data_IF_933360394832
#
_entry.id   IF_933360394832
#
_cell.length_a   1.000
_cell.length_b   1.000
_cell.length_c   1.000
_cell.angle_alpha   90.00
_cell.angle_beta   90.00
_cell.angle_gamma   90.00
#
_symmetry.space_group_name_H-M   'P 1'
#
loop_
_entity.id
_entity.type
_entity.pdbx_description
1 polymer ?
#
# COMPACT_ATOMS: atom_id res chain seq x y z
N UNK A 1 43.26 34.53 -15.92
CA UNK A 1 42.71 33.48 -16.34
C UNK A 1 41.35 32.71 -15.77
N UNK A 2 40.39 32.17 -16.64
CA UNK A 2 39.51 31.99 -16.49
C UNK A 2 38.58 30.93 -17.69
N UNK A 3 39.03 30.40 -17.75
CA UNK A 3 39.35 29.29 -19.10
C UNK A 3 39.78 28.05 -18.93
N UNK A 4 40.37 27.48 -17.61
CA UNK A 4 40.73 26.64 -17.18
C UNK A 4 39.84 25.47 -16.31
N UNK A 5 39.08 24.21 -16.44
CA UNK A 5 38.67 23.64 -15.97
C UNK A 5 38.77 23.30 -14.63
N UNK A 6 38.16 23.68 -13.70
CA UNK A 6 38.65 23.17 -12.25
C UNK A 6 38.93 21.54 -12.52
N UNK A 7 40.31 21.18 -12.21
CA UNK A 7 40.73 19.81 -12.10
C UNK A 7 40.82 19.72 -10.05
N UNK A 8 40.72 18.69 -9.66
CA UNK A 8 41.06 17.71 -8.49
C UNK A 8 42.05 16.76 -8.49
N UNK A 9 43.49 16.84 -8.67
CA UNK A 9 44.04 15.40 -9.04
C UNK A 9 44.45 15.06 -7.95
N UNK A 10 43.92 15.63 -6.45
CA UNK A 10 44.30 14.64 -5.51
C UNK A 10 42.65 13.91 -4.96
N UNK A 11 40.91 13.98 -5.52
CA UNK A 11 40.10 13.47 -5.11
C UNK A 11 39.56 14.41 -3.90
N UNK A 12 40.08 15.41 -3.47
CA UNK A 12 39.52 16.10 -2.43
C UNK A 12 38.38 16.76 -2.20
N UNK A 13 38.05 17.29 -3.86
CA UNK A 13 36.99 18.08 -4.13
C UNK A 13 35.81 17.14 -5.03
N UNK A 14 35.00 17.53 -4.48
CA UNK A 14 33.61 17.16 -5.60
C UNK A 14 33.24 18.39 -6.31
N UNK A 15 33.92 18.23 -7.83
CA UNK A 15 34.02 18.83 -8.66
C UNK A 15 32.38 18.76 -9.62
N UNK A 16 31.49 19.35 -8.96
CA UNK A 16 30.03 19.11 -9.72
C UNK A 16 30.11 19.83 -10.94
N UNK A 17 30.29 19.20 -12.17
CA UNK A 17 30.62 19.97 -13.83
C UNK A 17 29.24 20.14 -14.35
N UNK A 18 27.90 19.59 -13.65
CA UNK A 18 26.32 20.00 -14.31
C UNK A 18 26.26 21.76 -14.05
N UNK A 19 26.16 22.15 -14.65
CA UNK A 19 25.55 23.52 -15.26
C UNK A 19 23.80 23.69 -15.34
N UNK A 20 23.08 22.72 -14.42
CA UNK A 20 22.05 22.72 -15.01
C UNK A 20 21.02 23.39 -14.20
N UNK A 21 20.00 23.63 -14.48
CA UNK A 21 19.26 24.99 -13.76
C UNK A 21 18.72 24.00 -12.19
N UNK A 22 18.61 24.85 -11.25
CA UNK A 22 18.80 23.99 -9.24
C UNK A 22 17.39 23.58 -8.89
N UNK A 23 16.22 23.03 -10.59
CA UNK A 23 15.12 22.97 -9.89
C UNK A 23 14.90 21.18 -9.80
N UNK A 24 15.83 20.92 -10.36
CA UNK A 24 16.17 18.99 -10.35
C UNK A 24 17.59 18.93 -10.56
N UNK A 25 18.12 18.37 -9.50
CA UNK A 25 19.75 17.61 -9.23
C UNK A 25 19.64 16.72 -10.56
N UNK A 26 20.86 16.35 -11.38
CA UNK A 26 20.94 15.53 -12.23
C UNK A 26 21.60 14.17 -11.79
N UNK A 27 20.79 13.21 -11.03
CA UNK A 27 20.68 12.22 -10.95
C UNK A 27 21.73 10.83 -11.49
N UNK A 28 22.45 9.83 -10.98
CA UNK A 28 23.26 8.64 -11.76
C UNK A 28 21.96 7.83 -12.48
N UNK A 29 22.87 7.20 -13.84
CA UNK A 29 21.87 6.43 -14.21
C UNK A 29 22.09 4.86 -13.71
N UNK A 30 21.23 3.96 -13.63
CA UNK A 30 20.74 3.11 -13.20
C UNK A 30 22.03 2.05 -14.02
N UNK A 31 23.01 1.25 -12.93
CA UNK A 31 23.93 0.12 -13.57
C UNK A 31 23.44 -0.84 -14.53
N UNK A 32 23.58 -1.13 -15.77
CA UNK A 32 23.20 -2.50 -16.17
C UNK A 32 23.72 -3.85 -15.27
N UNK A 33 22.39 -4.65 -15.01
CA UNK A 33 22.52 -5.79 -14.72
C UNK A 33 22.79 -6.92 -15.73
N UNK A 34 22.81 -8.46 -14.91
CA UNK A 34 23.10 -9.39 -16.06
C UNK A 34 21.35 -9.80 -16.66
N UNK A 35 21.28 -9.95 -17.88
CA UNK A 35 20.18 -10.43 -19.05
C UNK A 35 19.20 -11.37 -17.77
N UNK A 36 18.03 -10.08 -17.44
CA UNK A 36 16.60 -11.40 -17.02
C UNK A 36 15.79 -11.86 -18.38
N UNK A 37 15.85 -12.64 -18.18
CA UNK A 37 14.85 -13.76 -18.73
C UNK A 37 13.99 -12.75 -19.52
N UNK A 38 13.73 -12.95 -20.81
CA UNK A 38 13.22 -12.04 -21.75
C UNK A 38 11.54 -12.13 -21.58
N UNK A 39 11.08 -13.64 -21.38
CA UNK A 39 9.63 -13.73 -20.73
C UNK A 39 8.96 -13.56 -19.72
N UNK A 40 10.07 -13.58 -18.19
CA UNK A 40 9.80 -12.85 -17.15
C UNK A 40 9.83 -11.57 -16.92
N UNK A 41 11.00 -10.91 -17.50
CA UNK A 41 10.77 -9.54 -18.14
C UNK A 41 9.40 -9.23 -18.35
N UNK A 42 9.02 -9.82 -19.71
CA UNK A 42 7.54 -8.95 -20.20
C UNK A 42 6.06 -9.50 -19.24
N UNK A 43 6.71 -10.55 -18.96
CA UNK A 43 5.03 -10.94 -17.50
C UNK A 43 4.94 -9.92 -16.58
N UNK A 44 5.95 -9.17 -15.80
CA UNK A 44 6.54 -8.43 -14.63
C UNK A 44 6.00 -7.01 -15.61
N UNK A 45 6.13 -6.79 -16.90
CA UNK A 45 6.05 -5.37 -16.87
C UNK A 45 4.44 -5.27 -17.37
N UNK A 46 3.59 -6.30 -17.52
CA UNK A 46 2.06 -6.72 -18.11
C UNK A 46 1.71 -6.29 -16.25
N UNK A 47 2.09 -7.21 -15.55
CA UNK A 47 1.79 -6.79 -14.22
C UNK A 47 1.96 -5.15 -13.61
N UNK A 48 2.80 -4.60 -14.00
CA UNK A 48 3.10 -3.45 -13.60
C UNK A 48 2.09 -2.65 -14.17
N UNK A 49 2.19 -2.76 -15.67
CA UNK A 49 0.83 -1.93 -16.91
C UNK A 49 -0.26 -2.08 -16.29
N UNK A 50 -0.76 -3.40 -15.80
CA UNK A 50 -2.05 -3.11 -15.75
C UNK A 50 -2.34 -2.69 -14.24
N UNK A 51 -1.61 -2.90 -13.20
CA UNK A 51 -1.18 -2.03 -12.37
C UNK A 51 -1.51 -0.66 -12.32
N UNK A 52 -0.70 -0.14 -12.99
CA UNK A 52 -0.36 1.25 -13.24
C UNK A 52 -2.21 1.81 -14.20
N UNK A 53 -2.59 1.30 -15.18
CA UNK A 53 -3.95 1.59 -15.65
C UNK A 53 -5.09 1.47 -14.11
N UNK A 54 -5.28 0.14 -13.49
CA UNK A 54 -5.95 0.06 -11.97
C UNK A 54 -5.81 1.35 -11.04
N UNK A 55 -4.37 1.96 -11.21
CA UNK A 55 -4.30 3.54 -10.48
C UNK A 55 -4.82 4.23 -10.88
N UNK A 56 -4.74 4.61 -12.30
CA UNK A 56 -5.16 5.81 -12.56
C UNK A 56 -6.60 5.71 -13.10
N UNK A 57 -7.19 4.59 -13.26
CA UNK A 57 -8.62 4.19 -12.83
C UNK A 57 -9.65 4.64 -11.77
N UNK A 58 -8.79 3.71 -10.94
CA UNK A 58 -9.10 3.58 -9.19
C UNK A 58 -9.12 5.05 -8.47
N UNK A 59 -7.80 5.91 -8.80
CA UNK A 59 -7.68 7.12 -8.16
C UNK A 59 -8.69 8.22 -9.48
N UNK A 60 -9.32 8.20 -10.64
CA UNK A 60 -9.90 9.06 -10.99
C UNK A 60 -11.68 8.74 -10.90
N UNK A 61 -12.06 7.56 -10.43
CA UNK A 61 -12.87 7.29 -9.74
C UNK A 61 -13.36 7.84 -8.12
N UNK A 62 -11.92 8.28 -7.41
CA UNK A 62 -11.64 8.82 -6.43
C UNK A 62 -11.92 10.14 -5.79
N UNK A 63 -11.44 10.98 -7.04
CA UNK A 63 -11.30 11.71 -7.14
C UNK A 63 -12.96 12.53 -8.16
N UNK A 64 -13.63 11.64 -8.47
CA UNK A 64 -15.05 12.21 -8.94
C UNK A 64 -16.35 11.94 -7.93
N UNK A 65 -15.56 11.03 -6.77
CA UNK A 65 -16.36 10.98 -5.41
C UNK A 65 -15.55 11.99 -4.88
N UNK A 66 -14.93 12.49 -4.58
CA UNK A 66 -14.45 13.71 -4.05
C UNK A 66 -15.31 14.82 -4.27
N UNK A 67 -15.22 14.64 -5.86
CA UNK A 67 -16.61 16.74 -6.17
C UNK A 67 -17.51 15.81 -5.92
N UNK A 68 -18.20 14.96 -5.82
CA UNK A 68 -19.68 14.36 -5.04
C UNK A 68 -19.86 14.85 -3.75
N UNK A 69 -18.67 15.42 -2.57
CA UNK A 69 -18.91 15.46 -1.59
C UNK A 69 -19.31 16.85 -1.39
N UNK A 70 -18.49 17.85 -2.54
CA UNK A 70 -18.80 19.12 -2.83
C UNK A 70 -20.08 19.53 -3.57
N UNK A 71 -20.04 18.90 -4.80
CA UNK A 71 -21.39 19.23 -5.61
C UNK A 71 -21.82 17.62 -5.59
N UNK A 72 -22.97 17.56 -4.65
CA UNK A 72 -24.00 16.28 -5.05
C UNK A 72 -24.38 15.81 -6.15
N UNK A 73 -25.05 17.40 -6.56
CA UNK A 73 -25.81 17.32 -7.54
C UNK A 73 -24.86 17.21 -8.98
N UNK A 74 -23.79 16.84 -9.06
CA UNK A 74 -23.29 16.86 -10.00
C UNK A 74 -23.73 16.13 -11.27
N UNK A 75 -24.34 14.66 -10.56
CA UNK A 75 -25.07 14.15 -11.96
C UNK A 75 -26.20 13.23 -11.26
N UNK A 76 -27.53 12.40 -11.69
CA UNK A 76 -28.05 11.66 -11.09
C UNK A 76 -28.16 10.23 -11.91
N UNK A 77 -26.96 9.85 -12.65
CA UNK A 77 -27.16 8.37 -13.04
C UNK A 77 -26.72 7.48 -12.04
N UNK A 78 -27.59 6.25 -11.78
CA UNK A 78 -27.39 5.48 -10.76
C UNK A 78 -26.21 4.69 -10.62
N UNK A 79 -25.53 4.39 -11.73
CA UNK A 79 -24.33 3.88 -11.76
C UNK A 79 -22.98 4.12 -11.15
N UNK A 80 -23.33 5.67 -11.40
CA UNK A 80 -22.22 6.62 -10.72
C UNK A 80 -22.66 7.39 -9.32
N UNK A 81 -23.91 6.48 -8.92
CA UNK A 81 -24.10 7.11 -7.32
C UNK A 81 -23.04 7.15 -6.46
N UNK A 82 -22.56 7.72 -5.54
CA UNK A 82 -21.73 7.89 -4.21
C UNK A 82 -21.79 5.71 -4.07
N UNK A 83 -22.93 5.51 -3.61
CA UNK A 83 -22.81 4.15 -2.83
C UNK A 83 -22.30 3.12 -3.85
N UNK A 84 -22.22 3.21 -4.86
CA UNK A 84 -21.77 2.15 -6.24
C UNK A 84 -20.83 3.04 -6.37
N UNK A 85 -19.79 3.70 -6.36
CA UNK A 85 -18.76 4.08 -6.96
C UNK A 85 -17.61 3.99 -5.85
N UNK A 86 -17.83 4.30 -4.58
CA UNK A 86 -16.91 4.09 -3.67
C UNK A 86 -16.40 2.68 -3.19
N UNK A 87 -17.06 1.56 -3.32
CA UNK A 87 -16.49 0.21 -2.93
C UNK A 87 -15.91 0.14 -5.04
N UNK A 88 -15.79 0.69 -5.92
CA UNK A 88 -15.34 0.67 -7.20
C UNK A 88 -13.99 1.37 -7.20
N UNK A 89 -13.97 2.48 -6.58
CA UNK A 89 -12.77 3.13 -6.04
C UNK A 89 -11.77 1.52 -5.36
N UNK A 90 -12.33 1.85 -4.05
CA UNK A 90 -11.62 0.94 -3.20
C UNK A 90 -11.29 -0.65 -3.58
N UNK A 91 -11.85 -1.41 -4.32
CA UNK A 91 -11.90 -2.54 -4.71
C UNK A 91 -10.47 -2.22 -6.29
N UNK A 92 -11.04 -0.65 -7.26
CA UNK A 92 -9.95 -0.91 -8.09
C UNK A 92 -8.57 -0.75 -7.48
N UNK A 93 -8.34 0.05 -6.39
CA UNK A 93 -6.57 0.51 -6.04
C UNK A 93 -6.64 -0.67 -5.19
N UNK A 94 -7.13 -1.37 -4.25
CA UNK A 94 -6.44 -2.13 -3.82
C UNK A 94 -6.26 -3.56 -4.54
N UNK A 95 -7.60 -4.54 -5.13
CA UNK A 95 -7.69 -5.72 -5.81
C UNK A 95 -7.10 -5.71 -7.16
N UNK A 96 -7.03 -4.44 -7.63
CA UNK A 96 -6.25 -3.86 -8.97
C UNK A 96 -5.12 -3.10 -9.34
N UNK A 97 -4.80 -1.72 -8.04
CA UNK A 97 -3.30 -1.54 -8.22
C UNK A 97 -2.05 -2.24 -7.08
N UNK A 98 -2.84 -2.15 -6.09
CA UNK A 98 -2.01 -2.87 -5.40
C UNK A 98 -1.42 -4.03 -5.28
N UNK A 99 -2.55 -4.98 -5.30
CA UNK A 99 -2.15 -6.26 -5.56
C UNK A 99 -1.56 -6.77 -6.75
N UNK A 100 -1.63 -6.19 -7.90
CA UNK A 100 -1.21 -6.21 -9.50
C UNK A 100 0.63 -5.92 -9.27
N UNK A 101 0.90 -4.23 -8.59
CA UNK A 101 1.88 -3.87 -8.17
C UNK A 101 2.80 -5.03 -7.87
N UNK A 102 2.34 -5.45 -6.70
CA UNK A 102 3.25 -6.02 -5.10
C UNK A 102 3.41 -8.00 -5.64
N UNK A 103 2.21 -8.05 -6.06
CA UNK A 103 2.62 -9.27 -7.54
C UNK A 103 3.52 -9.13 -8.52
N UNK A 104 3.45 -8.18 -9.49
CA UNK A 104 4.63 -7.70 -10.46
C UNK A 104 6.39 -8.15 -9.86
N UNK A 105 5.61 -7.20 -8.93
CA UNK A 105 7.40 -7.22 -7.80
C UNK A 105 7.90 -8.12 -7.41
N UNK A 106 6.48 -8.78 -7.19
CA UNK A 106 6.66 -10.45 -6.26
C UNK A 106 7.63 -11.50 -7.22
N UNK A 107 6.85 -11.58 -8.53
CA UNK A 107 7.49 -12.05 -9.67
C UNK A 107 9.24 -11.69 -9.72
N UNK A 108 9.57 -10.76 -9.75
CA UNK A 108 10.75 -10.37 -9.43
C UNK A 108 11.74 -11.12 -8.57
N UNK A 109 10.95 -10.17 -7.64
CA UNK A 109 11.91 -10.37 -6.12
C UNK A 109 12.19 -11.98 -6.00
N UNK A 110 11.18 -13.17 -5.78
CA UNK A 110 11.19 -14.31 -5.41
C UNK A 110 12.21 -15.01 -5.97
N UNK A 111 12.23 -15.06 -7.53
CA UNK A 111 13.65 -16.05 -8.15
C UNK A 111 14.73 -15.56 -7.93
N UNK A 112 14.78 -14.02 -7.97
CA UNK A 112 16.09 -13.47 -7.35
C UNK A 112 17.30 -14.06 -5.91
N UNK A 113 15.90 -13.67 -4.71
CA UNK A 113 17.04 -14.02 -3.66
C UNK A 113 16.65 -15.60 -3.85
N UNK A 114 15.82 -16.06 -4.32
CA UNK A 114 15.82 -17.54 -4.63
C UNK A 114 17.08 -18.49 -5.04
N UNK A 115 17.87 -17.28 -6.01
CA UNK A 115 18.71 -17.31 -6.73
C UNK A 115 18.64 -18.79 -7.43
N UNK A 116 17.22 -18.86 -8.27
CA UNK A 116 17.18 -19.84 -8.97
C UNK A 116 15.92 -19.19 -10.31
N UNK A 117 15.16 -19.98 -11.52
CA UNK A 117 14.54 -19.33 -12.39
C UNK A 117 13.21 -19.55 -11.74
N UNK A 118 12.12 -18.87 -11.94
CA UNK A 118 10.51 -19.02 -11.66
C UNK A 118 10.30 -20.24 -11.94
N UNK A 119 9.59 -20.78 -11.05
CA UNK A 119 9.15 -22.85 -11.51
C UNK A 119 8.23 -22.43 -12.57
N UNK A 120 7.17 -21.53 -12.89
CA UNK A 120 6.41 -22.03 -14.32
C UNK A 120 5.99 -20.73 -14.51
N UNK A 121 6.09 -20.16 -16.16
CA UNK A 121 6.28 -18.88 -16.43
C UNK A 121 3.84 -18.66 -17.00
N UNK A 122 3.65 -19.95 -17.17
CA UNK A 122 2.37 -20.00 -17.33
C UNK A 122 1.26 -19.55 -16.09
N UNK A 123 1.80 -20.23 -15.35
CA UNK A 123 1.03 -20.13 -13.82
C UNK A 123 1.19 -18.38 -13.48
N UNK A 124 2.09 -17.71 -13.65
CA UNK A 124 1.90 -15.80 -13.57
C UNK A 124 1.24 -15.41 -14.79
N UNK A 125 0.97 -15.89 -15.91
CA UNK A 125 -0.08 -15.40 -16.85
C UNK A 125 -1.53 -15.54 -16.23
N UNK A 126 -1.88 -17.02 -16.01
CA UNK A 126 -3.43 -16.89 -15.80
C UNK A 126 -3.50 -16.56 -14.36
N UNK A 127 -2.10 -16.28 -13.47
CA UNK A 127 -2.53 -15.37 -12.02
C UNK A 127 -3.03 -13.63 -12.65
N UNK A 128 -2.54 -13.65 -13.72
CA UNK A 128 -2.64 -12.05 -13.92
C UNK A 128 -3.53 -11.92 -14.81
N UNK A 129 -4.45 -12.89 -15.49
CA UNK A 129 -5.54 -12.97 -16.34
C UNK A 129 -6.62 -12.94 -15.36
N UNK A 130 -6.82 -13.93 -14.73
CA UNK A 130 -8.04 -14.51 -13.12
C UNK A 130 -8.07 -13.02 -12.46
N UNK A 131 -6.82 -12.35 -12.04
CA UNK A 131 -6.96 -11.12 -10.97
C UNK A 131 -7.69 -10.01 -11.89
N UNK A 132 -6.90 -9.75 -13.13
CA UNK A 132 -8.22 -8.63 -13.97
C UNK A 132 -8.94 -9.08 -14.40
N UNK A 133 -9.79 -10.10 -14.58
CA UNK A 133 -11.08 -10.53 -14.69
C UNK A 133 -11.89 -10.43 -13.60
N UNK A 134 -11.47 -10.35 -12.44
CA UNK A 134 -12.21 -10.59 -10.99
C UNK A 134 -12.19 -8.83 -11.16
N UNK A 135 -11.38 -7.89 -11.36
CA UNK A 135 -11.38 -6.66 -10.99
C UNK A 135 -12.40 -6.21 -11.85
N UNK A 136 -12.55 -6.33 -13.02
CA UNK A 136 -13.14 -5.82 -14.34
C UNK A 136 -14.86 -6.16 -13.90
N UNK A 137 -15.16 -8.07 -13.94
CA UNK A 137 -16.14 -7.99 -13.48
C UNK A 137 -16.70 -7.45 -12.40
N UNK A 138 -15.75 -7.21 -11.47
CA UNK A 138 -16.34 -6.85 -10.05
C UNK A 138 -16.54 -5.49 -10.01
N UNK A 139 -15.76 -4.55 -10.85
CA UNK A 139 -16.25 -3.23 -11.09
C UNK A 139 -17.34 -2.92 -11.85
N UNK A 140 -17.93 -3.62 -12.80
CA UNK A 140 -19.35 -4.20 -13.49
C UNK A 140 -20.07 -4.40 -12.22
N UNK A 141 -20.05 -5.40 -11.40
CA UNK A 141 -21.28 -6.10 -9.99
C UNK A 141 -21.86 -4.53 -9.87
N UNK A 142 -20.13 -3.85 -9.17
CA UNK A 142 -20.97 -3.33 -8.50
C UNK A 142 -21.32 -2.04 -9.01
N UNK A 143 -20.98 -1.38 -9.93
CA UNK A 143 -21.79 -0.56 -10.84
C UNK A 143 -23.28 -0.65 -11.30
N UNK A 144 -23.22 -1.85 -11.73
CA UNK A 144 -24.47 -2.56 -11.45
C UNK A 144 -25.98 -2.43 -10.12
N UNK A 145 -24.86 -2.24 -8.95
CA UNK A 145 -25.85 -2.46 -7.37
C UNK A 145 -25.53 -4.11 -7.27
N UNK A 146 -24.90 -5.01 -7.73
CA UNK A 146 -24.84 -6.32 -7.59
C UNK A 146 -23.21 -6.32 -6.69
N UNK A 147 -23.59 -6.71 -4.99
CA UNK A 147 -22.78 -6.43 -4.43
C UNK A 147 -22.97 -7.71 -2.92
N UNK A 148 -21.90 -8.23 -2.08
CA UNK A 148 -21.89 -9.05 -1.49
C UNK A 148 -22.20 -8.19 -0.09
N UNK A 149 -23.08 -7.83 -0.10
CA UNK A 149 -24.08 -7.63 1.51
C UNK A 149 -22.82 -6.49 2.47
N UNK A 150 -22.58 -5.43 1.73
CA UNK A 150 -22.28 -4.13 2.65
C UNK A 150 -20.46 -4.50 3.57
N UNK A 151 -20.15 -5.39 3.31
CA UNK A 151 -18.85 -5.55 3.96
C UNK A 151 -17.88 -5.27 3.40
N UNK A 152 -16.80 -4.28 3.78
CA UNK A 152 -15.64 -3.34 3.14
C UNK A 152 -15.18 -4.00 2.30
N UNK A 153 -14.21 -3.64 0.99
CA UNK A 153 -13.22 -4.79 0.70
C UNK A 153 -13.84 -6.29 0.29
N UNK A 154 -14.52 -6.49 0.75
CA UNK A 154 -15.24 -7.74 0.36
C UNK A 154 -16.49 -7.89 -0.49
N UNK A 155 -16.53 -6.44 -1.12
CA UNK A 155 -18.08 -6.11 -2.05
C UNK A 155 -17.94 -7.08 -3.01
N UNK A 156 -17.36 -7.79 -3.75
CA UNK A 156 -16.87 -9.03 -4.65
C UNK A 156 -18.16 -9.97 -4.41
N UNK A 157 -19.08 -10.35 -5.50
CA UNK A 157 -19.84 -11.42 -5.21
C UNK A 157 -18.41 -12.71 -5.17
N UNK A 158 -18.96 -13.56 -4.60
CA UNK A 158 -17.96 -14.98 -4.49
C UNK A 158 -17.37 -15.20 -5.83
N UNK A 159 -18.55 -16.01 -6.85
CA UNK A 159 -17.85 -16.09 -8.12
C UNK A 159 -16.85 -14.95 -8.82
N UNK A 160 -16.84 -13.64 -8.63
CA UNK A 160 -15.99 -12.79 -8.95
C UNK A 160 -14.79 -13.55 -8.02
N UNK A 161 -14.74 -13.39 -6.48
CA UNK A 161 -13.78 -12.95 -5.73
C UNK A 161 -13.02 -14.05 -5.64
N UNK A 162 -13.65 -15.45 -6.28
CA UNK A 162 -12.77 -16.85 -6.35
C UNK A 162 -11.95 -16.79 -7.92
N UNK A 163 -12.63 -16.11 -8.64
CA UNK A 163 -10.98 -15.88 -10.06
C UNK A 163 -9.75 -15.16 -9.62
N UNK A 164 -10.04 -14.06 -8.31
CA UNK A 164 -9.14 -13.36 -7.68
C UNK A 164 -8.28 -14.34 -6.93
N UNK A 165 -9.13 -15.33 -5.78
CA UNK A 165 -8.45 -16.56 -5.04
C UNK A 165 -7.86 -17.45 -5.75
N UNK A 166 -8.22 -18.08 -7.21
CA UNK A 166 -7.62 -19.00 -7.98
C UNK A 166 -6.34 -18.57 -8.33
N UNK A 167 -5.84 -17.11 -9.00
CA UNK A 167 -5.04 -16.38 -9.42
C UNK A 167 -3.81 -16.12 -8.14
N UNK A 168 -4.52 -16.03 -6.67
CA UNK A 168 -3.51 -16.19 -6.11
C UNK A 168 -2.69 -17.43 -5.25
N UNK A 169 -3.49 -18.58 -5.43
CA UNK A 169 -3.25 -19.51 -5.25
C UNK A 169 -2.21 -19.87 -6.11
N UNK A 170 -2.63 -19.81 -7.53
CA UNK A 170 -1.53 -20.32 -8.51
C UNK A 170 -0.17 -19.75 -8.52
N UNK A 171 -0.24 -18.63 -7.95
CA UNK A 171 1.05 -17.27 -7.54
C UNK A 171 1.70 -18.11 -6.44
N UNK A 172 0.91 -18.55 -5.02
CA UNK A 172 1.57 -19.64 -4.19
C UNK A 172 2.31 -20.02 -4.74
N UNK A 173 1.85 -21.28 -5.60
CA UNK A 173 2.46 -22.65 -5.74
C UNK A 173 3.43 -22.32 -6.76
N UNK A 174 3.44 -21.47 -7.45
CA UNK A 174 4.38 -20.91 -8.22
C UNK A 174 6.02 -20.39 -7.56
N UNK A 175 5.24 -19.43 -6.24
CA UNK A 175 6.81 -19.42 -5.47
C UNK A 175 7.23 -19.99 -4.56
N UNK A 176 6.35 -21.19 -3.82
CA UNK A 176 6.41 -22.39 -3.52
C UNK A 176 7.65 -23.11 -4.05
N UNK A 177 7.22 -23.48 -5.27
CA UNK A 177 8.21 -24.70 -6.34
C UNK A 177 9.48 -23.85 -6.36
N UNK A 178 8.94 -22.66 -7.08
CA UNK A 178 10.42 -21.94 -7.05
C UNK A 178 11.44 -21.70 -5.63
N UNK A 179 10.93 -21.14 -4.68
CA UNK A 179 11.69 -21.38 -3.38
C UNK A 179 12.17 -22.41 -2.76
N UNK A 180 11.43 -24.11 -3.97
CA UNK A 180 11.61 -25.59 -3.31
C UNK A 180 13.22 -25.79 -3.93
N UNK A 181 13.40 -24.80 -5.62
CA UNK A 181 14.23 -25.56 -6.00
C UNK A 181 15.35 -24.28 -5.98
N UNK A 182 15.28 -23.35 -4.82
CA UNK A 182 16.54 -22.09 -4.48
C UNK A 182 18.05 -23.26 -4.68
N UNK A 183 19.31 -22.60 -4.42
CA UNK A 183 20.18 -22.64 -4.51
C UNK A 183 20.95 -22.08 -3.06
N UNK A 184 19.78 -20.87 -2.50
CA UNK A 184 20.13 -20.91 -1.22
C UNK A 184 19.81 -21.54 -0.10
N UNK A 185 20.94 -22.00 0.75
CA UNK A 185 21.25 -22.73 2.24
C UNK A 185 19.75 -22.02 2.68
N UNK A 186 19.78 -20.99 3.13
CA UNK A 186 18.38 -20.09 3.84
C UNK A 186 17.56 -19.27 2.80
N UNK A 187 16.43 -19.43 3.45
CA UNK A 187 15.34 -18.63 2.28
C UNK A 187 15.41 -16.92 3.27
N UNK A 188 15.40 -16.50 2.36
CA UNK A 188 15.83 -15.08 2.15
C UNK A 188 14.74 -14.55 2.87
N UNK A 189 14.44 -13.14 4.05
CA UNK A 189 13.25 -13.02 4.98
C UNK A 189 12.36 -11.96 4.10
N UNK A 190 12.54 -11.54 2.96
CA UNK A 190 11.77 -11.06 1.70
C UNK A 190 10.53 -12.07 1.65
N UNK A 191 11.46 -13.10 1.05
CA UNK A 191 10.13 -14.84 0.65
C UNK A 191 9.26 -14.90 1.94
N UNK A 192 10.03 -14.87 3.52
CA UNK A 192 9.04 -14.98 4.36
C UNK A 192 7.84 -14.00 4.25
N UNK A 193 8.07 -12.67 4.26
CA UNK A 193 6.85 -11.58 3.94
C UNK A 193 6.10 -12.15 2.90
N UNK A 194 6.60 -11.91 1.61
CA UNK A 194 5.78 -12.15 0.61
C UNK A 194 5.13 -13.77 0.32
N UNK A 195 5.80 -14.80 1.00
CA UNK A 195 4.75 -16.22 0.65
C UNK A 195 4.02 -16.07 1.49
N UNK A 196 4.01 -15.43 2.66
CA UNK A 196 3.46 -15.23 4.19
C UNK A 196 2.14 -14.70 4.08
N UNK A 197 2.33 -13.34 3.53
CA UNK A 197 0.86 -12.41 2.63
C UNK A 197 0.04 -13.01 1.90
N UNK A 198 0.85 -13.73 1.03
CA UNK A 198 -0.21 -14.79 0.03
C UNK A 198 -0.81 -15.53 0.73
N UNK A 199 -0.33 -17.02 1.59
CA UNK A 199 -1.01 -17.19 2.95
C UNK A 199 -1.64 -16.65 3.12
N UNK A 200 -2.10 -15.21 4.28
CA UNK A 200 -2.83 -14.86 4.56
C UNK A 200 -4.39 -14.49 4.01
N UNK A 201 -3.79 -13.64 2.67
CA UNK A 201 -4.62 -13.50 1.56
C UNK A 201 -6.02 -14.27 1.08
N UNK A 202 -5.10 -16.25 1.25
CA UNK A 202 -5.96 -17.33 1.07
C UNK A 202 -7.42 -17.56 2.40
N UNK A 203 -6.08 -17.09 3.22
CA UNK A 203 -7.23 -16.94 4.40
C UNK A 203 -8.01 -16.57 4.92
N UNK A 204 -7.87 -15.43 4.71
CA UNK A 204 -9.10 -14.30 4.70
C UNK A 204 -9.86 -14.59 3.68
N UNK A 205 -9.78 -14.75 2.24
CA UNK A 205 -10.84 -14.77 1.44
C UNK A 205 -11.55 -16.40 1.86
N UNK A 206 -11.02 -17.74 2.50
CA UNK A 206 -12.22 -18.21 3.38
C UNK A 206 -12.98 -17.99 4.51
N UNK A 207 -12.26 -17.16 5.21
CA UNK A 207 -13.04 -16.60 6.30
C UNK A 207 -13.83 -16.07 5.85
N UNK A 208 -13.68 -15.13 5.00
CA UNK A 208 -14.89 -14.04 4.43
C UNK A 208 -16.20 -14.52 3.35
N UNK A 209 -16.14 -15.64 2.58
CA UNK A 209 -17.14 -16.02 1.72
C UNK A 209 -17.08 -17.58 2.35
N UNK A 210 -16.84 -18.45 3.04
CA UNK A 210 -16.97 -19.81 3.41
C UNK A 210 -18.12 -19.30 4.54
N UNK A 211 -19.47 -19.61 4.34
CA UNK A 211 -20.51 -18.86 4.87
C UNK A 211 -21.30 -19.46 6.67
N UNK A 212 -20.13 -19.92 6.51
CA UNK A 212 -20.55 -21.24 8.40
C UNK A 212 -20.49 -20.66 9.80
N UNK A 213 -19.48 -19.13 9.97
CA UNK A 213 -19.67 -18.34 10.78
C UNK A 213 -20.24 -16.93 10.85
N UNK A 214 -20.78 -16.61 9.94
CA UNK A 214 -21.39 -15.34 9.64
C UNK A 214 -22.52 -15.16 9.94
N UNK A 215 -22.68 -15.08 10.91
CA UNK A 215 -24.22 -15.26 11.74
C UNK A 215 -24.08 -14.04 12.86
N UNK A 216 -25.45 -13.11 13.23
CA UNK A 216 -25.32 -12.26 13.82
C UNK A 216 -24.06 -11.36 13.91
N UNK A 217 -23.37 -11.65 15.11
CA UNK A 217 -22.17 -10.80 15.94
C UNK A 217 -20.93 -11.02 15.13
N UNK A 218 -21.31 -12.79 14.59
CA UNK A 218 -19.75 -13.14 13.64
C UNK A 218 -19.98 -12.74 12.70
N UNK A 219 -20.72 -12.07 11.69
CA UNK A 219 -20.63 -11.33 10.76
C UNK A 219 -19.73 -10.17 10.88
N UNK A 220 -19.74 -9.29 11.96
CA UNK A 220 -19.57 -8.16 12.24
C UNK A 220 -17.87 -8.57 12.57
N UNK A 221 -17.88 -9.44 13.71
CA UNK A 221 -16.00 -9.78 13.92
C UNK A 221 -15.62 -10.45 12.52
N UNK A 222 -16.06 -11.07 11.60
CA UNK A 222 -15.37 -11.60 10.35
C UNK A 222 -14.83 -10.18 9.47
N UNK A 223 -16.20 -9.47 9.57
CA UNK A 223 -16.13 -8.44 8.45
C UNK A 223 -14.86 -7.19 9.00
N UNK A 224 -14.48 -7.17 10.44
CA UNK A 224 -13.62 -6.84 10.72
C UNK A 224 -12.24 -7.64 10.68
N UNK A 225 -11.96 -8.83 11.40
CA UNK A 225 -10.93 -9.57 10.88
C UNK A 225 -10.82 -9.48 9.44
N UNK A 226 -11.67 -9.61 8.34
CA UNK A 226 -11.36 -9.40 6.82
C UNK A 226 -10.59 -8.20 6.72
N UNK A 227 -11.64 -7.22 6.81
CA UNK A 227 -10.99 -5.99 6.41
C UNK A 227 -8.99 -5.40 7.43
N UNK A 228 -8.89 -5.37 8.64
CA UNK A 228 -8.14 -5.07 9.20
C UNK A 228 -6.91 -6.10 8.32
N UNK A 229 -6.88 -7.76 8.47
CA UNK A 229 -5.85 -8.49 7.68
C UNK A 229 -5.78 -8.36 6.87
N UNK A 230 -6.72 -7.51 5.95
CA UNK A 230 -6.54 -7.57 4.14
C UNK A 230 -5.24 -6.68 4.41
N UNK A 231 -5.32 -5.52 4.73
CA UNK A 231 -4.57 -3.75 4.95
C UNK A 231 -3.17 -4.44 4.95
N UNK A 232 -3.25 -5.30 6.77
CA UNK A 232 -2.18 -5.80 7.05
C UNK A 232 -1.44 -6.93 7.07
N UNK A 233 -1.96 -7.97 6.64
CA UNK A 233 -1.54 -9.96 6.27
C UNK A 233 -1.24 -9.51 4.68
N UNK A 234 -2.24 -9.40 3.91
CA UNK A 234 -1.46 -8.73 1.83
C UNK A 234 -1.44 -7.61 2.02
N UNK A 235 -1.56 -6.71 2.13
CA UNK A 235 -1.20 -5.29 1.58
C UNK A 235 0.34 -5.01 2.74
N UNK A 236 0.71 -4.73 3.58
CA UNK A 236 1.85 -4.10 4.26
C UNK A 236 2.84 -5.46 4.50
N UNK A 237 2.32 -6.64 4.99
CA UNK A 237 3.09 -7.65 4.99
C UNK A 237 4.15 -8.11 3.35
N UNK A 238 3.38 -8.31 2.11
CA UNK A 238 3.97 -8.40 0.84
C UNK A 238 4.65 -7.18 0.57
N UNK A 239 4.25 -5.92 1.31
CA UNK A 239 5.20 -4.62 0.73
C UNK A 239 6.45 -4.65 1.27
N UNK A 240 6.58 -5.35 2.70
CA UNK A 240 7.75 -5.26 3.54
C UNK A 240 8.55 -5.98 3.33
N UNK A 241 8.32 -7.31 2.51
CA UNK A 241 9.06 -8.27 1.76
C UNK A 241 9.61 -7.25 0.46
N UNK A 242 8.80 -7.00 -0.01
CA UNK A 242 9.07 -6.30 -1.44
C UNK A 242 10.39 -4.92 -1.04
N UNK A 243 10.06 -4.13 0.32
CA UNK A 243 11.45 -3.23 0.85
C UNK A 243 12.73 -4.00 1.19
N UNK A 244 12.44 -5.30 1.88
CA UNK A 244 13.55 -6.11 2.33
C UNK A 244 14.61 -6.66 1.49
N UNK A 245 14.19 -6.27 -0.09
CA UNK A 245 14.62 -6.74 -1.24
C UNK A 245 15.20 -5.37 -1.86
N UNK A 246 14.50 -4.55 -1.87
CA UNK A 246 15.09 -3.50 -2.80
C UNK A 246 15.44 -2.36 -1.58
N UNK A 247 15.58 -2.20 -0.97
CA UNK A 247 15.90 -0.85 -0.09
C UNK A 247 17.86 -1.21 -0.20
N UNK A 248 18.07 -2.57 0.24
CA UNK A 248 19.26 -3.08 0.56
C UNK A 248 19.90 -2.95 -0.80
N UNK A 249 19.27 -3.35 -1.96
CA UNK A 249 19.85 -3.21 -3.77
C UNK A 249 19.70 -2.15 -3.35
N UNK A 250 19.09 -1.03 -3.63
CA UNK A 250 19.50 0.21 -4.18
C UNK A 250 20.49 0.92 -3.12
N UNK A 251 20.41 0.56 -1.86
CA UNK A 251 21.36 1.48 -0.86
C UNK A 251 23.15 0.42 -1.39
N UNK A 252 23.13 -0.61 -2.08
CA UNK A 252 24.03 -1.64 -2.37
C UNK A 252 24.96 -2.07 -0.82
N UNK A 253 24.31 -2.13 0.06
CA UNK A 253 24.31 -2.31 1.42
C UNK A 253 23.84 -3.73 2.23
N UNK A 254 24.16 -4.20 2.64
CA UNK A 254 23.68 -5.15 3.59
C UNK A 254 22.41 -4.73 4.56
N UNK A 255 21.00 -5.09 4.80
CA UNK A 255 20.33 -4.68 5.45
C UNK A 255 20.73 -4.86 7.14
N UNK A 256 20.36 -3.57 7.80
CA UNK A 256 21.42 -2.89 9.09
C UNK A 256 20.80 -4.49 10.00
N UNK A 257 19.69 -5.14 10.67
CA UNK A 257 19.89 -6.07 11.27
C UNK A 257 18.61 -7.27 11.04
N UNK A 258 19.48 -7.90 10.34
CA UNK A 258 18.60 -9.59 10.54
C UNK A 258 17.68 -10.31 11.83
N UNK A 259 17.85 -9.93 12.85
CA UNK A 259 16.90 -9.88 13.72
C UNK A 259 16.23 -9.25 14.46
N UNK A 260 16.69 -7.81 13.73
CA UNK A 260 15.18 -6.68 14.23
C UNK A 260 14.25 -7.49 12.71
N UNK A 261 15.13 -7.96 11.18
CA UNK A 261 13.40 -8.42 10.63
C UNK A 261 12.84 -9.35 11.22
N UNK A 262 13.42 -10.17 11.30
CA UNK A 262 12.73 -11.74 12.53
C UNK A 262 11.69 -11.21 13.52
N UNK A 263 12.27 -10.29 14.04
CA UNK A 263 11.51 -9.77 15.46
C UNK A 263 10.26 -9.21 15.20
N UNK A 264 10.55 -8.05 13.50
CA UNK A 264 9.25 -7.72 13.15
C UNK A 264 8.34 -8.79 12.53
N UNK A 265 8.82 -9.57 11.69
CA UNK A 265 8.37 -11.03 11.06
C UNK A 265 7.34 -11.44 11.55
N UNK A 266 7.55 -11.88 13.26
CA UNK A 266 7.16 -13.04 13.83
C UNK A 266 6.01 -12.26 15.10
N UNK A 267 5.98 -10.76 15.28
CA UNK A 267 5.36 -10.02 16.05
C UNK A 267 4.10 -9.68 15.29
N UNK A 268 4.75 -8.98 14.10
CA UNK A 268 3.80 -9.23 13.05
C UNK A 268 2.54 -10.06 12.76
N UNK A 269 2.92 -10.87 12.52
CA UNK A 269 1.97 -12.37 12.66
C UNK A 269 1.27 -12.10 14.09
N UNK A 270 1.71 -12.36 15.49
CA UNK A 270 0.91 -12.50 16.73
C UNK A 270 0.58 -11.57 16.98
N UNK A 271 0.87 -9.85 16.68
CA UNK A 271 -0.31 -9.03 16.99
C UNK A 271 -0.89 -8.66 16.12
N UNK A 272 -0.92 -8.71 14.76
CA UNK A 272 -1.44 -8.23 13.70
C UNK A 272 -2.91 -8.90 13.76
N UNK A 273 -2.85 -9.88 13.19
CA UNK A 273 -4.15 -11.32 13.67
C UNK A 273 -4.91 -10.96 14.45
N UNK A 274 -4.96 -10.54 15.96
CA UNK A 274 -5.62 -10.09 16.65
C UNK A 274 -6.62 -8.90 16.51
N UNK A 275 -6.31 -8.08 15.67
CA UNK A 275 -6.73 -6.16 15.96
C UNK A 275 -7.87 -6.34 15.51
N UNK A 276 -8.28 -7.18 14.30
CA UNK A 276 -9.60 -6.82 13.82
C UNK A 276 -10.72 -6.50 14.15
N UNK A 277 -11.08 -6.63 15.88
CA UNK A 277 -12.04 -5.87 16.37
C UNK A 277 -11.91 -4.64 16.73
N UNK A 278 -11.09 -3.84 16.55
CA UNK A 278 -10.67 -2.62 16.80
C UNK A 278 -11.12 -1.52 16.16
N UNK A 279 -11.90 -1.66 15.18
CA UNK A 279 -12.98 -1.46 13.74
C UNK A 279 -14.25 -1.33 14.90
N UNK A 280 -14.30 -1.94 15.68
CA UNK A 280 -15.76 -1.56 16.13
C UNK A 280 -15.88 -1.53 17.91
N UNK A 281 -15.13 -0.91 18.29
CA UNK A 281 -14.68 -0.18 19.41
C UNK A 281 -16.19 0.14 19.70
N UNK A 282 -16.79 0.21 21.25
CA UNK A 282 -18.17 0.52 21.46
C UNK A 282 -19.36 -0.21 20.84
N UNK A 283 -18.88 -1.23 19.83
CA UNK A 283 -20.19 -1.85 19.10
C UNK A 283 -20.86 -2.95 20.00
N UNK A 284 -21.58 -3.51 19.57
CA UNK A 284 -22.36 -4.90 20.10
C UNK A 284 -21.74 -6.40 20.16
N UNK A 285 -20.07 -6.37 19.77
CA UNK A 285 -19.27 -7.02 19.71
C UNK A 285 -18.75 -7.14 21.74
N UNK A 286 -18.61 -7.97 21.97
CA UNK A 286 -18.02 -8.35 23.64
C UNK A 286 -16.75 -7.65 23.92
N UNK A 287 -16.74 -6.98 25.29
CA UNK A 287 -16.04 -6.27 25.31
C UNK A 287 -14.75 -6.65 25.68
N UNK A 288 -14.91 -7.90 26.37
CA UNK A 288 -12.92 -8.14 26.18
C UNK A 288 -12.71 -8.92 24.54
N UNK A 289 -13.00 -8.96 23.88
CA UNK A 289 -12.65 -9.34 22.60
C UNK A 289 -12.34 -7.95 21.74
N UNK A 290 -13.15 -6.63 21.97
CA UNK A 290 -12.56 -5.37 22.02
C UNK A 290 -11.04 -4.85 22.68
N UNK A 291 -10.84 -5.20 24.11
CA UNK A 291 -9.84 -5.13 24.39
C UNK A 291 -9.06 -6.07 24.09
N UNK A 292 -8.93 -7.12 23.86
CA UNK A 292 -8.03 -8.03 22.94
C UNK A 292 -7.42 -7.19 21.88
N UNK A 293 -7.98 -7.29 20.63
CA UNK A 293 -7.43 -6.02 19.57
C UNK A 293 -6.94 -4.87 20.37
N UNK A 294 -7.03 -3.75 20.85
CA UNK A 294 -6.44 -2.81 21.53
C UNK A 294 -5.07 -3.74 22.10
N UNK A 295 -4.95 -4.17 22.94
CA UNK A 295 -3.72 -4.71 23.59
C UNK A 295 -2.85 -5.20 22.10
N UNK A 296 -3.60 -5.94 21.43
CA UNK A 296 -2.66 -6.09 19.81
C UNK A 296 -2.55 -5.06 18.86
N UNK A 297 -3.32 -3.99 19.40
CA UNK A 297 -2.95 -2.87 18.69
C UNK A 297 -1.71 -1.87 19.31
N UNK A 298 -1.70 -2.16 20.43
CA UNK A 298 -0.83 -1.37 20.99
C UNK A 298 1.20 -2.22 21.17
N UNK A 299 0.54 -3.89 21.07
CA UNK A 299 1.87 -4.84 20.68
C UNK A 299 2.42 -4.60 19.51
N UNK A 300 1.44 -4.31 18.08
CA UNK A 300 1.73 -3.61 16.96
C UNK A 300 3.38 -2.68 16.89
N UNK A 301 3.66 -1.70 18.15
CA UNK A 301 4.42 -0.56 18.68
C UNK A 301 6.32 -1.74 18.27
N UNK A 302 5.90 -2.79 18.42
CA UNK A 302 7.68 -3.98 18.18
C UNK A 302 7.54 -4.26 17.14
N UNK A 303 6.59 -4.17 16.41
CA UNK A 303 6.91 -5.14 14.59
C UNK A 303 7.21 -3.47 13.92
N UNK A 304 6.88 -2.47 14.15
CA UNK A 304 6.53 -1.41 13.64
C UNK A 304 7.94 -0.59 13.97
N UNK A 305 8.17 -0.41 15.28
CA UNK A 305 9.57 -0.19 15.31
C UNK A 305 10.26 -0.83 14.98
N UNK A 306 10.35 -2.26 15.16
CA UNK A 306 11.81 -2.56 15.00
C UNK A 306 11.60 -2.47 13.66
N UNK A 307 10.63 -2.77 12.53
CA UNK A 307 11.02 -2.75 10.84
C UNK A 307 11.51 -1.56 10.21
N UNK A 308 10.75 -0.16 11.00
CA UNK A 308 11.01 0.98 10.98
C UNK A 308 12.83 1.23 10.77
N UNK A 309 13.36 1.00 12.41
CA UNK A 309 14.73 1.09 12.83
C UNK A 309 15.38 0.31 12.00
N UNK A 310 15.17 -0.75 11.45
CA UNK A 310 15.78 -1.51 10.33
C UNK A 310 16.32 -0.68 9.35
N UNK A 311 14.88 -0.57 8.79
CA UNK A 311 15.21 0.08 7.11
C UNK A 311 15.92 1.66 7.44
N UNK A 312 15.75 2.58 8.38
CA UNK A 312 16.69 3.85 8.19
C UNK A 312 17.61 3.74 8.72
N UNK A 313 18.45 2.71 9.93
CA UNK A 313 19.58 2.06 9.84
C UNK A 313 19.91 1.70 8.68
N UNK A 314 19.49 1.01 7.97
CA UNK A 314 20.18 0.63 6.45
C UNK A 314 21.05 1.66 5.64
N UNK A 315 20.07 2.92 5.97
CA UNK A 315 21.14 4.13 5.41
C UNK A 315 21.86 4.64 6.24
N UNK A 316 22.42 4.71 7.05
CA UNK A 316 23.58 5.01 8.22
C UNK A 316 24.67 4.97 7.06
N UNK A 317 25.57 6.16 7.31
CA UNK A 317 26.68 5.98 6.41
C UNK A 317 26.23 6.46 4.37
N UNK A 318 25.05 6.20 3.97
CA UNK A 318 24.57 6.41 2.73
C UNK A 318 23.33 7.41 2.79
N UNK A 319 23.23 8.41 3.57
CA UNK A 319 22.20 9.22 3.12
C UNK A 319 22.60 10.36 2.31
N UNK A 320 23.87 10.51 2.08
CA UNK A 320 24.39 10.99 0.28
C UNK A 320 23.74 11.29 -0.70
N UNK A 321 23.02 9.29 -1.25
CA UNK A 321 22.57 8.46 -2.05
C UNK A 321 21.04 9.31 -2.11
N UNK A 322 20.21 9.58 -1.51
CA UNK A 322 19.45 9.91 -1.53
C UNK A 322 19.03 11.30 -2.48
N UNK A 323 19.77 12.09 -2.36
CA UNK A 323 19.99 13.27 -3.75
C UNK A 323 20.19 12.72 -4.77
N UNK A 324 21.22 11.56 -4.81
CA UNK A 324 21.92 11.02 -6.31
C UNK A 324 20.41 10.04 -6.80
N UNK A 325 19.61 9.57 -6.03
CA UNK A 325 19.14 8.17 -6.43
C UNK A 325 17.49 8.81 -6.97
N UNK A 326 16.72 7.88 -7.87
CA UNK A 326 15.10 8.28 -8.01
C UNK A 326 14.44 7.71 -7.07
N UNK A 327 15.05 6.50 -6.62
CA UNK A 327 14.38 5.84 -5.76
C UNK A 327 13.96 5.71 -4.35
N UNK A 328 15.41 5.85 -4.12
CA UNK A 328 15.57 5.89 -2.37
C UNK A 328 14.81 7.29 -1.60
N UNK A 329 14.33 8.36 -2.48
CA UNK A 329 13.15 9.70 -1.85
C UNK A 329 11.78 8.62 -1.31
N UNK A 330 11.40 7.74 -2.62
CA UNK A 330 10.07 7.04 -2.27
C UNK A 330 10.33 6.04 -1.26
N UNK A 331 11.48 5.59 -1.13
CA UNK A 331 11.57 4.32 0.13
C UNK A 331 11.83 5.13 1.14
N UNK A 332 12.16 6.46 1.65
CA UNK A 332 12.44 6.43 2.75
C UNK A 332 11.43 7.96 3.19
N UNK A 333 10.10 8.23 2.03
CA UNK A 333 8.84 8.25 2.83
C UNK A 333 8.31 7.65 3.14
N UNK A 334 8.20 6.05 2.60
CA UNK A 334 7.31 5.18 2.69
C UNK A 334 8.05 4.45 3.93
N UNK A 335 8.88 4.77 4.22
CA UNK A 335 9.41 4.18 5.92
C UNK A 335 8.75 5.62 6.95
N UNK A 336 8.55 6.66 6.37
CA UNK A 336 8.47 7.86 7.60
C UNK A 336 6.83 7.12 7.72
N UNK A 337 5.87 7.38 6.52
CA UNK A 337 4.55 6.81 6.78
C UNK A 337 4.56 5.52 7.29
N UNK A 338 5.28 4.66 7.23
CA UNK A 338 5.30 2.79 7.45
C UNK A 338 5.34 3.68 9.45
N UNK A 339 5.75 4.08 9.72
CA UNK A 339 6.07 4.41 10.98
C UNK A 339 4.96 5.23 11.50
N UNK A 340 4.50 6.73 11.02
CA UNK A 340 3.71 7.25 11.29
C UNK A 340 2.34 6.75 11.63
N UNK A 341 1.97 6.81 9.96
CA UNK A 341 0.76 6.13 9.80
C UNK A 341 0.48 4.74 10.43
N UNK A 342 1.11 3.61 10.72
CA UNK A 342 1.22 2.41 11.79
C UNK A 342 0.85 2.70 13.20
N UNK A 343 1.51 4.13 13.63
CA UNK A 343 1.63 4.51 14.90
C UNK A 343 0.74 5.48 15.39
N UNK A 344 -0.33 6.09 14.20
CA UNK A 344 -1.48 6.43 14.15
C UNK A 344 -2.57 5.74 14.11
N UNK A 345 -2.70 4.41 13.25
CA UNK A 345 -3.62 3.63 13.71
C UNK A 345 -3.66 2.44 14.99
N UNK A 346 -2.64 2.79 15.51
CA UNK A 346 -2.16 2.28 17.03
C UNK A 346 -3.53 3.00 17.97
N UNK A 347 -2.98 4.51 17.93
CA UNK A 347 -3.38 5.43 18.53
C UNK A 347 -5.17 5.56 18.18
N UNK A 348 -5.33 5.04 17.08
CA UNK A 348 -7.13 5.18 16.58
C UNK A 348 -7.65 4.06 17.59
N UNK A 349 -6.99 2.31 17.97
CA UNK A 349 -7.39 1.84 18.30
C UNK A 349 -7.53 1.96 20.06
N UNK A 350 -6.78 2.87 21.08
CA UNK A 350 -7.47 3.51 22.28
C UNK A 350 -9.08 4.09 22.37
N UNK A 351 -9.82 3.51 23.32
CA UNK A 351 -11.18 4.12 23.29
C UNK A 351 -11.59 5.01 23.61
N UNK A 352 -10.29 5.75 23.88
CA UNK A 352 -10.73 7.45 24.33
C UNK A 352 -10.50 8.32 22.46
N UNK A 353 -9.25 7.85 21.91
CA UNK A 353 -9.24 8.73 21.01
C UNK A 353 -10.31 7.79 20.01
N UNK A 354 -10.91 6.71 19.53
CA UNK A 354 -11.51 6.42 18.84
C UNK A 354 -12.99 7.10 19.55
N UNK A 355 -13.77 7.21 19.88
CA UNK A 355 -14.70 8.01 20.55
C UNK A 355 -14.68 9.37 19.98
N UNK A 356 -13.20 9.95 19.33
CA UNK A 356 -13.52 11.39 18.72
C UNK A 356 -13.35 11.19 17.47
N UNK A 357 -12.44 9.72 16.64
CA UNK A 357 -12.48 9.67 16.03
C UNK A 357 -13.19 8.41 14.89
N UNK A 358 -13.71 7.54 15.19
CA UNK A 358 -14.51 6.81 14.51
C UNK A 358 -16.02 7.67 14.52
N UNK A 359 -16.07 6.84 13.07
CA UNK A 359 -17.40 7.08 11.93
C UNK A 359 -17.10 8.91 11.65
N UNK A 360 -15.73 9.75 11.81
CA UNK A 360 -15.36 11.10 11.10
C UNK A 360 -14.56 10.54 9.74
N UNK A 361 -14.62 11.71 8.89
CA UNK A 361 -13.60 10.99 8.01
C UNK A 361 -11.90 10.73 8.38
N UNK A 362 -11.68 11.01 9.68
CA UNK A 362 -10.19 11.19 10.43
C UNK A 362 -9.40 9.10 9.69
N UNK A 363 -10.07 8.20 10.06
CA UNK A 363 -10.22 7.05 9.60
C UNK A 363 -10.08 6.74 8.00
N UNK A 364 -10.64 7.86 7.40
CA UNK A 364 -10.53 7.74 5.38
C UNK A 364 -9.06 8.38 5.17
N UNK A 365 -8.51 9.44 6.01
CA UNK A 365 -7.52 9.96 5.88
C UNK A 365 -6.28 9.02 6.74
N UNK A 366 -6.64 8.76 7.32
CA UNK A 366 -5.75 7.48 7.94
C UNK A 366 -5.42 5.91 7.05
N UNK A 367 -6.60 5.76 6.26
CA UNK A 367 -6.55 4.83 5.29
C UNK A 367 -6.09 5.28 3.94
N UNK A 368 -5.74 6.52 3.32
CA UNK A 368 -5.22 7.39 2.39
C UNK A 368 -3.48 7.50 2.62
N UNK A 369 -3.39 7.94 3.98
CA UNK A 369 -1.97 8.11 4.60
C UNK A 369 -1.38 6.46 4.99
N UNK A 370 -2.28 5.43 4.56
CA UNK A 370 -1.19 4.15 5.10
C UNK A 370 -1.41 3.29 3.52
N UNK A 371 -2.28 3.43 2.95
CA UNK A 371 -2.28 2.51 1.55
C UNK A 371 -1.25 3.71 0.09
N UNK A 372 -1.71 5.08 0.57
CA UNK A 372 -1.13 5.45 -0.56
C UNK A 372 0.14 6.04 -0.15
N UNK A 373 0.55 6.53 1.26
CA UNK A 373 1.79 7.01 1.82
C UNK A 373 2.73 6.15 1.86
N UNK A 374 2.20 4.42 2.17
CA UNK A 374 3.23 3.82 2.35
C UNK A 374 3.28 2.62 1.66
N UNK A 375 2.12 1.90 0.76
CA UNK A 375 2.10 0.83 -0.10
C UNK A 375 2.32 1.58 -1.17
N UNK A 376 1.61 2.47 -1.82
CA UNK A 376 1.88 3.16 -3.24
C UNK A 376 3.53 3.86 -3.26
N UNK A 377 3.90 4.34 -2.20
CA UNK A 377 5.33 4.96 -2.41
C UNK A 377 6.47 3.97 -2.17
N UNK A 378 6.08 2.61 -1.41
CA UNK A 378 6.67 1.67 -1.66
C UNK A 378 7.15 0.82 -3.19
N UNK A 379 5.76 0.78 -3.52
CA UNK A 379 5.34 -0.59 -4.89
C UNK A 379 6.14 1.36 -6.11
N UNK A 380 5.59 2.02 -5.94
CA UNK A 380 6.43 3.46 -7.13
C UNK A 380 8.16 3.02 -6.81
N UNK A 381 8.84 2.98 -5.55
CA UNK A 381 10.06 2.75 -5.40
C UNK A 381 10.33 1.81 -5.94
N UNK A 382 9.99 0.36 -5.80
CA UNK A 382 10.27 -0.86 -6.29
C UNK A 382 10.02 -0.70 -8.03
N UNK A 383 9.07 -0.35 -8.50
CA UNK A 383 8.86 0.10 -10.27
C UNK A 383 9.81 1.14 -10.83
N UNK A 384 10.11 2.06 -9.71
CA UNK A 384 10.91 3.09 -10.67
C UNK A 384 12.48 2.17 -10.78
N UNK A 385 12.67 1.41 -9.70
CA UNK A 385 14.18 0.38 -9.26
C UNK A 385 13.93 -1.02 -10.73
N UNK A 386 13.02 -1.24 -11.11
CA UNK A 386 13.01 -2.26 -11.85
C UNK A 386 12.06 -1.73 -13.30
N UNK A 387 11.58 -1.14 -14.09
CA UNK A 387 11.50 -0.80 -15.14
C UNK A 387 12.67 -0.45 -15.97
N UNK A 388 13.46 0.09 -15.50
CA UNK A 388 14.75 0.98 -16.27
C UNK A 388 15.66 -0.35 -16.46
N UNK A 389 15.86 -1.50 -15.54
CA UNK A 389 16.25 -2.57 -15.73
C UNK A 389 15.97 -4.00 -16.91
N UNK A 390 14.29 -3.62 -16.70
CA UNK A 390 14.11 -4.72 -17.41
C UNK A 390 13.93 -4.30 -18.90
N UNK A 391 13.57 -3.04 -19.25
CA UNK A 391 13.42 -2.26 -20.27
C UNK A 391 14.38 -1.53 -21.31
N UNK A 392 15.81 -1.30 -20.35
CA UNK A 392 17.02 -0.62 -20.32
C UNK A 392 16.86 0.87 -20.85
N UNK A 393 15.20 1.49 -20.24
CA UNK A 393 14.48 2.75 -20.75
C UNK A 393 14.93 3.34 -19.59
N UNK A 394 15.54 4.55 -19.07
CA UNK A 394 15.27 5.40 -17.96
C UNK A 394 14.13 6.55 -18.18
N UNK A 395 13.42 6.54 -17.10
CA UNK A 395 12.59 8.06 -17.34
C UNK A 395 13.25 8.89 -16.89
N UNK A 396 12.85 10.06 -18.06
CA UNK A 396 12.81 11.60 -17.23
C UNK A 396 12.97 12.11 -16.20
N UNK A 397 14.06 12.37 -15.78
CA UNK A 397 14.45 12.77 -14.22
C UNK A 397 13.54 13.42 -13.66
N UNK A 398 12.66 14.65 -14.27
CA UNK A 398 12.03 15.84 -13.70
C UNK A 398 10.67 15.00 -14.15
N UNK A 399 10.28 14.42 -14.62
CA UNK A 399 8.63 13.67 -14.44
C UNK A 399 8.93 12.69 -12.97
N UNK A 400 10.01 12.32 -12.79
CA UNK A 400 10.05 11.09 -11.75
C UNK A 400 9.97 12.16 -10.43
N UNK A 401 10.95 13.32 -10.90
CA UNK A 401 10.66 14.23 -9.33
C UNK A 401 9.49 14.90 -9.19
N UNK A 402 8.80 15.26 -10.46
CA UNK A 402 7.35 16.13 -10.75
C UNK A 402 6.35 14.88 -9.64
N UNK A 403 6.33 13.50 -10.23
CA UNK A 403 5.44 12.68 -9.86
C UNK A 403 5.64 12.40 -8.06
N UNK A 404 7.10 12.50 -7.43
CA UNK A 404 7.27 12.26 -6.27
C UNK A 404 6.88 13.14 -5.52
N UNK A 405 7.18 14.70 -5.93
CA UNK A 405 6.42 15.45 -5.20
C UNK A 405 4.67 15.54 -5.34
N UNK A 406 4.22 16.22 -6.02
CA UNK A 406 2.78 15.77 -6.55
C UNK A 406 2.53 15.11 -6.04
N UNK A 407 2.38 13.72 -5.67
CA UNK A 407 2.29 12.59 -5.10
C UNK A 407 2.59 12.66 -3.34
N UNK A 408 3.49 13.33 -3.25
CA UNK A 408 3.43 13.62 -1.50
C UNK A 408 3.30 15.16 -1.26
N UNK A 409 3.17 15.89 -2.12
CA UNK A 409 2.17 17.23 -1.27
C UNK A 409 0.30 16.87 -1.85
N UNK A 410 0.28 16.49 -2.84
CA UNK A 410 -1.07 16.22 -2.98
C UNK A 410 -1.50 15.05 -1.49
N UNK A 411 -0.80 14.43 -1.25
CA UNK A 411 -1.55 13.39 -0.18
C UNK A 411 -1.51 14.36 1.29
N UNK A 412 -0.52 14.75 1.61
CA UNK A 412 -0.29 16.07 2.49
C UNK A 412 -1.67 16.93 2.93
N UNK A 413 -2.08 17.77 1.29
CA UNK A 413 -3.23 18.38 1.47
C UNK A 413 -4.66 17.54 1.43
N UNK A 414 -4.19 16.20 0.79
CA UNK A 414 -5.37 15.69 1.86
C UNK A 414 -5.94 14.84 3.33
N UNK A 415 -4.62 14.63 3.49
CA UNK A 415 -4.81 14.14 4.60
C UNK A 415 -5.03 14.97 5.98
N UNK A 416 -4.12 16.11 6.10
CA UNK A 416 -3.94 16.59 6.87
C UNK A 416 -5.61 17.99 7.34
N UNK A 417 -6.13 18.38 6.46
CA UNK A 417 -7.18 18.88 6.83
C UNK A 417 -8.28 18.18 7.14
N UNK A 418 -8.43 16.81 6.37
CA UNK A 418 -9.27 15.51 6.46
C UNK A 418 -9.24 15.71 8.42
N UNK A 419 -7.78 15.29 8.50
CA UNK A 419 -8.04 14.67 10.02
C UNK A 419 -8.16 15.79 11.07
N UNK A 420 -7.68 17.18 10.71
CA UNK A 420 -7.61 18.17 11.36
C UNK A 420 -9.44 18.53 11.14
N UNK A 421 -10.47 18.57 10.24
CA UNK A 421 -11.52 18.75 10.08
C UNK A 421 -12.17 17.62 11.04
N UNK A 422 -12.16 16.18 10.58
CA UNK A 422 -12.49 15.27 11.67
C UNK A 422 -11.92 15.31 13.57
N UNK A 423 -11.60 15.49 13.09
CA UNK A 423 -11.13 15.83 15.52
C UNK A 423 -12.32 16.88 15.71
N UNK A 424 -12.57 18.18 15.00
CA UNK A 424 -13.67 19.05 15.10
C UNK A 424 -14.71 18.29 15.36
N UNK A 425 -15.46 17.55 14.39
CA UNK A 425 -16.52 17.01 14.03
C UNK A 425 -16.69 16.23 15.32
N UNK A 426 -15.61 15.43 15.56
CA UNK A 426 -15.67 14.30 16.39
C UNK A 426 -16.14 15.01 18.24
N UNK A 427 -15.31 16.22 18.27
CA UNK A 427 -15.48 16.88 19.51
C UNK A 427 -16.97 17.87 19.93
N UNK A 428 -17.48 18.17 18.40
CA UNK A 428 -19.02 18.38 18.04
C UNK A 428 -19.92 17.85 18.37
N UNK A 429 -19.87 16.23 18.41
CA UNK A 429 -20.47 15.28 18.23
C UNK A 429 -20.72 15.12 19.83
N UNK A 430 -19.73 14.90 20.69
CA UNK A 430 -19.44 14.72 21.88
C UNK A 430 -20.08 15.55 22.85
N UNK A 431 -19.98 17.06 22.24
CA UNK A 431 -20.44 18.16 22.93
C UNK A 431 -22.08 18.26 22.37
N UNK A 432 -22.76 17.23 21.78
CA UNK A 432 -24.57 16.75 21.51
C UNK A 432 -24.98 17.81 20.77
N UNK A 433 -24.15 18.84 19.87
CA UNK A 433 -24.26 20.16 18.65
C UNK A 433 -25.31 19.40 17.64
N UNK A 434 -26.35 19.72 16.99
CA UNK A 434 -26.78 19.05 15.50
C UNK A 434 -25.87 18.68 14.55
N UNK A 435 -25.95 17.50 13.90
CA UNK A 435 -25.60 16.60 13.36
C UNK A 435 -25.34 17.36 11.53
N UNK A 436 -26.30 18.57 11.39
CA UNK A 436 -26.09 19.57 10.58
C UNK A 436 -24.82 20.18 10.69
N UNK A 437 -24.85 20.70 12.05
CA UNK A 437 -23.73 21.90 11.83
C UNK A 437 -21.73 21.23 11.93
N UNK A 438 -22.31 20.03 12.09
CA UNK A 438 -20.78 19.60 11.90
C UNK A 438 -20.41 19.78 10.27
N UNK A 439 -21.70 19.00 9.78
CA UNK A 439 -21.52 19.15 8.23
C UNK A 439 -21.32 20.62 7.47
N UNK A 440 -22.29 21.44 7.69
CA UNK A 440 -22.17 22.95 7.45
C UNK A 440 -20.53 23.50 7.54
N UNK A 441 -19.88 23.01 8.54
CA UNK A 441 -18.32 23.78 9.12
C UNK A 441 -17.54 22.94 8.34
N UNK A 442 -17.43 21.60 7.61
CA UNK A 442 -16.84 21.20 7.06
C UNK A 442 -16.73 21.69 5.83
N UNK A 443 -17.47 22.28 5.05
CA UNK A 443 -17.26 22.79 3.83
C UNK A 443 -16.69 24.43 4.89
N UNK A 444 -15.57 24.71 4.50
CA UNK A 444 -14.84 25.60 4.93
C UNK A 444 -14.97 27.30 3.52
N UNK A 445 -16.04 26.87 3.03
CA UNK A 445 -16.13 27.81 1.89
C UNK A 445 -17.65 28.05 2.21
N UNK A 446 -18.14 29.37 2.27
CA UNK A 446 -19.07 29.82 2.83
C UNK A 446 -20.01 30.07 1.55
N UNK A 447 -21.05 29.27 1.73
CA UNK A 447 -21.98 29.36 1.06
C UNK A 447 -22.72 30.45 1.12
N UNK A 448 -22.76 31.57 -0.16
CA UNK A 448 -23.32 32.42 -0.15
C UNK A 448 -24.24 32.23 -0.01
N UNK A 449 -25.22 32.74 1.11
CA UNK A 449 -27.39 32.81 1.57
C UNK A 449 -26.83 33.95 0.28
N UNK A 450 -27.73 33.46 -0.53
CA UNK A 450 -28.31 33.66 -1.69
C UNK A 450 -29.59 34.07 -1.64
N UNK A 451 -30.34 35.21 -0.31
CA UNK A 451 -31.29 35.81 -0.21
C UNK A 451 -32.51 35.04 0.83
#
# INVERSE_FOLDING_TARGET
SGAQAAEDAKGLLQINGQTGLPIVALKKKALQRPGIDPTLSRLILWYLGCATFWLLFGTTVGEYLGIKFVAPDADHVSWLSFGRLRPVHTNAVFWGWASLGMLGLGYYVVPRVSNTKLANIKYGWYALWLINAAVILGTICLMAGINNGGGEYREYIWPVTLLFAIGVVLTLINFLQTIARRTTKEIYISNWYIVAAIIFAIVITIVAYVPYWQNGLGETIIQGYYMHQGVGMWFMLFTLGIVYYFLPQQLNKPIYSYSLGILAFWTQILFYTLIGTHHFVFSSIPWWLQTVAIVGSAGMLIPVIAGTTNFIMTFKGSWYKIKDSYTLPFFLIGIIFYFTGSMQGTAEAFRSTNLIWHFTDFTVAHSHLTMYGIICFFLWAGIYAIVPRLTGKEAPQISVGAHFWLALIGLMFYTIPLMYGSTLRGLHWIAGKPFIESILRENMFPRSESK
#
